data_IF_159651892881
#
_entry.id   IF_159651892881
#
_cell.length_a   1.000
_cell.length_b   1.000
_cell.length_c   1.000
_cell.angle_alpha   90.00
_cell.angle_beta   90.00
_cell.angle_gamma   90.00
#
_symmetry.space_group_name_H-M   'P 1'
#
loop_
_entity.id
_entity.type
_entity.pdbx_description
1 polymer ?
#
# COMPACT_ATOMS: atom_id res chain seq x y z
N UNK A 1 8.33 60.44 -14.44
CA UNK A 1 7.96 60.08 -12.38
C UNK A 1 7.27 59.05 -12.97
N UNK A 2 7.13 57.81 -13.43
CA UNK A 2 6.58 56.79 -12.95
C UNK A 2 6.34 56.55 -11.90
N UNK A 3 4.71 56.10 -11.02
CA UNK A 3 4.27 56.10 -9.91
C UNK A 3 5.18 54.99 -9.14
N UNK A 4 5.23 55.15 -7.78
CA UNK A 4 5.94 53.67 -7.10
C UNK A 4 5.33 52.79 -6.48
N UNK A 5 5.31 51.62 -7.21
CA UNK A 5 4.45 50.50 -7.32
C UNK A 5 3.97 50.44 -5.51
N UNK A 6 3.62 50.44 -4.57
CA UNK A 6 3.34 50.47 -3.03
C UNK A 6 3.71 48.87 -3.07
N UNK A 7 4.89 48.32 -2.94
CA UNK A 7 5.05 46.70 -2.30
C UNK A 7 4.21 46.45 -1.54
N UNK A 8 3.18 45.29 -1.28
CA UNK A 8 2.07 45.04 -0.59
C UNK A 8 3.31 44.40 0.94
N UNK A 9 3.18 44.64 2.11
CA UNK A 9 3.66 43.99 3.23
C UNK A 9 3.41 42.61 2.60
N UNK A 10 4.34 41.62 3.31
CA UNK A 10 4.67 39.61 3.23
C UNK A 10 3.71 39.52 3.77
N UNK A 11 3.39 39.98 5.18
CA UNK A 11 1.90 40.06 6.17
C UNK A 11 0.81 40.27 5.35
N UNK A 12 0.62 41.24 4.74
CA UNK A 12 -0.55 41.42 3.71
C UNK A 12 -0.88 40.44 2.89
N UNK A 13 0.21 40.59 1.63
CA UNK A 13 0.05 39.11 1.12
C UNK A 13 -0.41 37.98 1.40
N UNK A 14 0.11 37.72 2.33
CA UNK A 14 -0.02 36.11 2.70
C UNK A 14 -1.37 36.11 3.65
N UNK A 15 -2.24 37.20 4.40
CA UNK A 15 -3.55 37.35 4.61
C UNK A 15 -4.26 36.98 3.26
N UNK A 16 -4.33 38.26 2.18
CA UNK A 16 -4.61 38.10 1.29
C UNK A 16 -5.16 36.81 0.64
N UNK A 17 -3.77 36.28 0.05
CA UNK A 17 -3.95 35.12 -0.19
C UNK A 17 -4.64 33.74 0.17
N UNK A 18 -4.37 33.38 1.70
CA UNK A 18 -5.50 32.53 2.52
C UNK A 18 -6.73 32.82 2.49
N UNK A 19 -7.04 34.37 2.40
CA UNK A 19 -8.24 34.84 2.48
C UNK A 19 -9.01 34.27 0.80
N UNK A 20 -8.04 34.49 -0.56
CA UNK A 20 -8.74 33.98 -1.55
C UNK A 20 -8.92 32.37 -2.10
N UNK A 21 -7.93 31.40 -0.87
CA UNK A 21 -7.98 30.01 -0.85
C UNK A 21 -9.18 29.61 -0.42
N UNK A 22 -9.35 30.47 0.89
CA UNK A 22 -11.00 29.41 1.48
C UNK A 22 -12.30 30.18 0.69
N UNK A 23 -12.14 31.24 -0.17
CA UNK A 23 -13.10 31.88 -1.35
C UNK A 23 -13.48 30.55 -1.99
N UNK A 24 -12.06 30.25 -2.42
CA UNK A 24 -12.25 29.51 -3.65
C UNK A 24 -12.60 28.46 -3.31
N UNK A 25 -12.36 27.52 -2.12
CA UNK A 25 -12.80 26.66 -1.06
C UNK A 25 -14.08 26.53 -1.08
N UNK A 26 -14.89 27.12 -0.62
CA UNK A 26 -15.87 27.84 0.11
C UNK A 26 -16.99 27.95 -1.16
N UNK A 27 -15.95 28.52 -2.68
CA UNK A 27 -16.96 28.08 -3.67
C UNK A 27 -17.35 26.98 -4.45
N UNK A 28 -15.88 26.17 -4.26
CA UNK A 28 -16.20 24.85 -4.55
C UNK A 28 -17.00 24.13 -3.79
N UNK A 29 -17.09 24.16 -2.27
CA UNK A 29 -17.65 23.52 -1.28
C UNK A 29 -19.48 23.71 -1.71
N UNK A 30 -19.56 24.71 -1.58
CA UNK A 30 -21.48 25.64 -2.19
C UNK A 30 -21.65 25.31 -3.69
N UNK A 31 -20.61 25.20 -4.58
CA UNK A 31 -20.71 24.77 -6.02
C UNK A 31 -21.22 23.12 -5.82
N UNK A 32 -20.44 22.22 -5.57
CA UNK A 32 -20.82 20.81 -5.22
C UNK A 32 -21.99 21.24 -4.67
N UNK A 33 -22.12 21.29 -3.52
CA UNK A 33 -23.26 21.38 -2.52
C UNK A 33 -25.04 22.01 -3.49
N UNK A 34 -24.79 22.96 -3.79
CA UNK A 34 -25.70 23.27 -4.75
C UNK A 34 -26.39 22.87 -6.29
N UNK A 35 -25.52 22.25 -6.76
CA UNK A 35 -25.13 21.48 -8.50
C UNK A 35 -25.72 19.94 -8.22
N UNK A 36 -25.40 19.50 -6.68
CA UNK A 36 -25.75 18.07 -6.50
C UNK A 36 -26.88 17.88 -6.45
N UNK A 37 -27.43 16.99 -7.44
CA UNK A 37 -29.05 16.14 -6.71
C UNK A 37 -28.59 15.22 -5.57
N UNK A 38 -28.87 15.62 -4.85
CA UNK A 38 -28.88 14.85 -3.07
C UNK A 38 -29.61 14.04 -2.86
N UNK A 39 -30.92 13.69 -3.86
CA UNK A 39 -31.80 12.38 -3.50
C UNK A 39 -31.16 11.72 -4.62
N UNK A 40 -31.15 12.14 -5.96
CA UNK A 40 -30.39 10.69 -6.27
C UNK A 40 -28.95 9.77 -5.81
N UNK A 41 -28.12 11.36 -5.23
CA UNK A 41 -26.81 10.58 -4.40
C UNK A 41 -26.98 9.78 -3.47
N UNK A 42 -28.29 9.95 -2.46
CA UNK A 42 -28.37 9.31 -1.07
C UNK A 42 -29.24 7.88 -1.84
N UNK A 43 -30.19 7.88 -3.12
CA UNK A 43 -30.85 6.63 -3.54
C UNK A 43 -30.03 5.12 -4.52
N UNK A 44 -28.53 6.46 -4.34
CA UNK A 44 -27.50 5.53 -5.65
C UNK A 44 -26.49 5.06 -4.82
N UNK A 45 -26.28 5.74 -4.11
CA UNK A 45 -25.20 5.62 -3.18
C UNK A 45 -25.27 4.73 -1.79
N UNK A 46 -26.44 5.22 -0.80
CA UNK A 46 -26.67 4.99 0.32
C UNK A 46 -27.96 3.72 0.14
N UNK A 47 -28.51 3.04 -0.48
CA UNK A 47 -29.42 2.08 -0.24
C UNK A 47 -29.83 1.45 0.40
N UNK A 48 -30.21 1.31 1.95
CA UNK A 48 -30.13 0.43 3.06
C UNK A 48 -30.22 -1.33 2.73
N UNK A 49 -31.29 -1.70 1.86
CA UNK A 49 -31.78 -2.76 0.72
C UNK A 49 -30.92 -3.30 0.47
N UNK A 50 -30.03 -2.76 -0.46
CA UNK A 50 -28.90 -3.13 -1.52
C UNK A 50 -27.28 -3.53 0.02
N UNK A 51 -27.28 -2.51 0.91
CA UNK A 51 -26.77 -2.74 2.27
C UNK A 51 -27.13 -4.21 3.27
N UNK A 52 -28.06 -4.49 2.98
CA UNK A 52 -28.43 -5.30 3.68
C UNK A 52 -28.28 -6.46 3.34
N UNK A 53 -28.69 -6.52 1.93
CA UNK A 53 -28.02 -7.64 0.89
C UNK A 53 -26.66 -8.08 0.60
N UNK A 54 -25.87 -7.28 0.62
CA UNK A 54 -24.73 -7.37 0.81
C UNK A 54 -23.71 -7.72 2.08
N UNK A 55 -24.41 -7.35 3.14
CA UNK A 55 -23.74 -7.73 4.43
C UNK A 55 -23.75 -8.99 4.50
N UNK A 56 -24.20 -9.82 3.89
CA UNK A 56 -24.44 -11.25 4.37
C UNK A 56 -23.32 -11.85 3.45
N UNK A 57 -23.07 -11.04 2.25
CA UNK A 57 -21.64 -11.58 1.38
C UNK A 57 -20.33 -10.65 2.21
N UNK A 58 -20.21 -9.62 2.14
CA UNK A 58 -19.22 -9.42 2.92
C UNK A 58 -18.20 -9.95 3.96
N UNK A 59 -18.82 -11.03 4.90
CA UNK A 59 -17.88 -11.58 5.51
C UNK A 59 -16.84 -12.67 4.66
N UNK A 60 -17.66 -13.30 3.92
CA UNK A 60 -16.49 -14.03 2.96
C UNK A 60 -15.08 -12.80 2.64
N UNK A 61 -16.14 -11.98 1.76
CA UNK A 61 -15.25 -11.12 0.79
C UNK A 61 -14.12 -10.65 1.69
N UNK A 62 -14.38 -10.49 2.53
CA UNK A 62 -13.19 -9.82 4.13
C UNK A 62 -12.41 -10.92 3.93
N UNK A 63 -12.77 -11.76 4.45
CA UNK A 63 -11.60 -13.16 4.72
C UNK A 63 -10.96 -13.42 3.68
N UNK A 64 -11.00 -13.60 2.17
CA UNK A 64 -10.74 -13.57 1.17
C UNK A 64 -9.68 -12.43 0.77
N UNK A 65 -10.17 -11.37 1.24
CA UNK A 65 -9.15 -10.28 1.02
C UNK A 65 -8.05 -10.47 2.11
N UNK A 66 -8.42 -10.84 3.30
CA UNK A 66 -7.38 -11.49 4.23
C UNK A 66 -6.27 -12.28 3.99
N UNK A 67 -6.81 -13.16 3.17
CA UNK A 67 -5.87 -14.39 2.68
C UNK A 67 -5.51 -13.72 1.52
N UNK A 68 -5.59 -13.26 0.96
CA UNK A 68 -4.58 -12.95 -0.35
C UNK A 68 -3.93 -12.11 -0.17
N UNK A 69 -4.18 -11.21 1.28
CA UNK A 69 -2.87 -10.29 1.47
C UNK A 69 -2.14 -10.96 2.25
N UNK A 70 -1.85 -12.05 3.63
CA UNK A 70 -1.67 -12.92 3.65
C UNK A 70 -0.87 -13.82 2.78
N UNK A 71 -1.58 -14.46 1.78
CA UNK A 71 -0.46 -15.18 0.50
C UNK A 71 0.22 -14.38 0.04
N UNK A 72 0.05 -13.03 -0.01
CA UNK A 72 1.10 -12.49 -1.30
C UNK A 72 1.69 -11.98 -0.28
N UNK A 73 1.88 -11.43 1.00
CA UNK A 73 3.42 -11.61 2.27
C UNK A 73 3.86 -12.73 2.53
N UNK A 74 3.31 -13.94 2.28
CA UNK A 74 4.24 -15.23 2.55
C UNK A 74 5.28 -14.89 0.91
N UNK A 75 4.65 -14.66 0.02
CA UNK A 75 5.52 -14.90 -0.83
C UNK A 75 6.45 -13.47 -0.84
N UNK A 76 6.13 -12.56 -0.49
CA UNK A 76 6.58 -11.49 -0.76
C UNK A 76 8.09 -10.96 0.31
N UNK A 77 7.62 -11.70 1.58
CA UNK A 77 8.64 -11.39 2.36
C UNK A 77 10.11 -12.43 2.22
N UNK A 78 9.78 -13.54 2.35
CA UNK A 78 11.18 -14.32 2.05
C UNK A 78 11.82 -13.96 0.41
N UNK A 79 10.68 -13.96 -0.39
CA UNK A 79 11.85 -12.86 -1.64
C UNK A 79 12.44 -12.04 -1.68
N UNK A 80 11.79 -11.42 -0.78
CA UNK A 80 12.18 -9.52 -0.81
C UNK A 80 13.58 -9.16 0.01
N UNK A 81 13.64 -10.06 1.19
CA UNK A 81 14.40 -10.77 1.95
C UNK A 81 15.94 -11.01 1.19
N UNK A 82 15.16 -12.05 0.08
CA UNK A 82 16.84 -12.53 -0.51
C UNK A 82 17.17 -11.29 -1.12
N UNK A 83 16.18 -10.61 -2.68
CA UNK A 83 16.62 -9.57 -2.99
C UNK A 83 17.67 -8.62 -2.10
N UNK A 84 17.31 -8.28 -0.87
CA UNK A 84 17.85 -7.27 0.10
C UNK A 84 19.04 -7.46 0.19
N UNK A 85 19.32 -8.66 0.43
CA UNK A 85 20.41 -9.43 1.02
C UNK A 85 21.64 -9.41 -0.68
N UNK A 86 20.95 -9.59 -1.56
CA UNK A 86 21.71 -9.30 -3.10
C UNK A 86 21.79 -8.28 -3.18
N UNK A 87 21.55 -7.33 -3.00
CA UNK A 87 21.64 -6.00 -3.05
C UNK A 87 22.36 -5.29 -2.20
N UNK A 88 22.56 -5.56 -1.29
CA UNK A 88 23.45 -5.58 -0.06
C UNK A 88 24.93 -6.34 0.01
N UNK A 89 25.04 -6.96 -1.57
CA UNK A 89 25.79 -7.71 -1.36
C UNK A 89 27.33 -7.49 -2.26
N UNK A 90 28.80 -7.51 -1.75
CA UNK A 90 29.70 -7.25 -2.17
C UNK A 90 29.65 -7.82 -3.77
N UNK A 91 29.35 -8.83 -4.45
CA UNK A 91 29.10 -9.42 -5.74
C UNK A 91 28.10 -8.62 -6.47
N UNK A 92 28.98 -8.04 -7.53
CA UNK A 92 28.71 -7.34 -8.47
C UNK A 92 27.65 -8.18 -9.35
N UNK A 93 27.32 -9.46 -9.79
CA UNK A 93 26.05 -10.07 -10.36
C UNK A 93 24.76 -9.66 -9.62
N UNK A 94 24.95 -10.35 -8.36
CA UNK A 94 23.66 -10.26 -7.58
C UNK A 94 23.25 -8.89 -7.12
N UNK A 95 24.13 -7.56 -7.06
CA UNK A 95 23.10 -6.26 -7.16
C UNK A 95 22.63 -5.98 -8.28
N UNK A 96 23.03 -6.21 -9.53
CA UNK A 96 22.28 -6.31 -10.63
C UNK A 96 21.41 -7.06 -11.18
N UNK A 97 21.54 -8.37 -10.55
CA UNK A 97 19.94 -9.20 -10.71
C UNK A 97 18.63 -8.54 -9.41
N UNK A 98 19.22 -8.50 -8.16
CA UNK A 98 18.23 -7.42 -7.96
C UNK A 98 17.79 -6.30 -7.88
N UNK A 99 18.33 -5.25 -8.30
CA UNK A 99 18.90 -4.18 -8.73
C UNK A 99 17.67 -3.91 -9.77
N UNK A 100 17.60 -4.61 -11.52
CA UNK A 100 16.83 -4.84 -12.48
C UNK A 100 14.98 -5.82 -12.01
N UNK A 101 15.50 -6.83 -11.11
CA UNK A 101 14.06 -7.40 -10.35
C UNK A 101 13.45 -5.92 -9.69
N UNK A 102 13.58 -5.52 -8.72
CA UNK A 102 13.44 -4.59 -7.81
C UNK A 102 12.98 -3.10 -8.93
N UNK A 103 13.64 -3.10 -9.75
CA UNK A 103 12.86 -1.52 -10.95
C UNK A 103 12.14 -1.50 -11.41
N UNK A 104 12.10 -2.87 -12.12
CA UNK A 104 11.24 -3.90 -13.34
C UNK A 104 9.81 -3.62 -12.34
N UNK A 105 9.34 -4.76 -11.02
CA UNK A 105 8.51 -4.48 -10.67
C UNK A 105 8.16 -3.30 -9.83
N UNK A 106 8.74 -2.50 -9.36
CA UNK A 106 8.53 -1.02 -8.89
C UNK A 106 8.08 -0.15 -10.16
N UNK A 107 8.69 -0.19 -11.59
CA UNK A 107 8.42 0.58 -12.53
C UNK A 107 6.87 0.14 -13.41
N UNK A 108 6.37 -1.42 -13.20
CA UNK A 108 5.35 -1.70 -13.64
C UNK A 108 3.85 -1.29 -12.98
N UNK A 109 2.94 -1.24 -13.35
CA UNK A 109 1.64 -1.72 -12.58
C UNK A 109 1.36 -3.32 -12.31
N UNK A 110 1.00 -3.21 -10.61
CA UNK A 110 0.75 -4.48 -10.69
C UNK A 110 -0.50 -4.99 -10.92
N UNK A 111 -1.48 -4.25 -11.76
CA UNK A 111 -2.56 -5.10 -12.45
C UNK A 111 -1.89 -5.94 -13.46
N UNK A 112 -0.70 -5.19 -14.55
CA UNK A 112 -0.10 -6.24 -14.90
C UNK A 112 0.22 -7.57 -14.87
N UNK A 113 0.69 -7.06 -13.38
CA UNK A 113 1.33 -8.46 -12.92
C UNK A 113 0.43 -9.82 -12.84
N UNK A 114 -0.75 -8.98 -12.19
CA UNK A 114 -2.29 -10.15 -11.77
C UNK A 114 -2.20 -10.63 -13.36
N UNK A 115 -2.85 -9.76 -14.22
CA UNK A 115 -3.02 -10.10 -15.36
C UNK A 115 -2.06 -11.34 -16.04
N UNK A 116 -0.69 -11.10 -16.11
CA UNK A 116 0.54 -12.06 -16.69
C UNK A 116 0.47 -13.31 -15.74
N UNK A 117 0.00 -13.33 -14.26
CA UNK A 117 0.59 -14.73 -13.64
C UNK A 117 -1.40 -15.10 -14.28
N UNK A 118 -2.37 -14.60 -13.98
CA UNK A 118 -3.57 -15.11 -14.17
C UNK A 118 -3.74 -15.66 -16.07
N UNK A 119 -3.07 -14.83 -16.64
CA UNK A 119 -3.45 -15.72 -18.19
C UNK A 119 -1.88 -16.20 -19.10
N UNK A 120 -1.14 -15.21 -19.10
CA UNK A 120 0.14 -15.03 -19.61
C UNK A 120 1.49 -16.26 -19.46
N UNK A 121 1.41 -16.35 -18.26
CA UNK A 121 2.27 -17.57 -17.50
C UNK A 121 1.36 -19.00 -17.61
N UNK A 122 0.53 -19.17 -17.52
CA UNK A 122 -0.28 -20.97 -17.92
C UNK A 122 -0.14 -21.11 -19.64
N UNK A 123 -0.37 -19.74 -20.45
CA UNK A 123 -0.15 -20.08 -21.52
C UNK A 123 1.38 -20.48 -22.05
N UNK A 124 2.32 -19.39 -21.64
CA UNK A 124 3.79 -19.36 -22.11
C UNK A 124 4.43 -20.94 -21.60
N UNK A 125 3.86 -21.42 -20.44
CA UNK A 125 4.35 -22.60 -19.62
C UNK A 125 3.69 -24.06 -19.56
N UNK A 126 2.16 -23.74 -20.25
CA UNK A 126 1.53 -24.64 -20.42
C UNK A 126 1.43 -25.37 -18.78
N UNK A 127 1.72 -24.47 -17.98
CA UNK A 127 1.16 -24.42 -16.08
C UNK A 127 -0.73 -24.01 -15.99
N UNK A 128 -1.09 -24.81 -15.29
CA UNK A 128 -2.31 -24.32 -14.70
C UNK A 128 -1.77 -24.17 -12.74
N UNK A 129 -2.62 -22.87 -13.10
CA UNK A 129 -2.29 -22.61 -11.55
C UNK A 129 -4.26 -22.36 -11.06
N UNK A 130 -4.67 -23.71 -10.72
CA UNK A 130 -5.72 -23.74 -10.32
C UNK A 130 -6.66 -22.84 -9.11
N UNK A 131 -5.73 -22.43 -8.00
CA UNK A 131 -6.27 -21.81 -7.18
C UNK A 131 -5.97 -20.67 -7.27
N UNK A 132 -7.09 -19.49 -7.32
CA UNK A 132 -7.45 -17.86 -6.77
C UNK A 132 -6.02 -17.85 -5.77
N UNK A 133 -6.44 -18.01 -4.86
CA UNK A 133 -5.18 -17.92 -3.49
C UNK A 133 -3.39 -17.66 -3.80
N UNK A 134 -3.48 -18.83 -4.56
CA UNK A 134 -2.31 -19.34 -5.41
C UNK A 134 -1.84 -18.08 -6.18
N UNK A 135 -2.45 -17.61 -7.06
CA UNK A 135 -2.43 -16.60 -8.44
C UNK A 135 -2.22 -15.17 -7.80
N UNK A 136 -3.12 -15.28 -7.17
CA UNK A 136 -3.14 -13.67 -5.72
C UNK A 136 -1.80 -13.82 -5.28
N UNK A 137 -1.32 -14.79 -4.48
CA UNK A 137 0.00 -14.65 -4.17
C UNK A 137 1.50 -14.48 -4.54
N UNK A 138 1.40 -15.09 -5.99
CA UNK A 138 2.31 -14.97 -6.35
C UNK A 138 2.32 -14.13 -7.10
N UNK A 139 1.29 -13.17 -8.12
CA UNK A 139 1.33 -12.06 -8.55
C UNK A 139 1.57 -10.79 -7.86
N UNK A 140 1.08 -10.91 -6.48
CA UNK A 140 0.96 -9.70 -5.62
C UNK A 140 2.17 -9.99 -4.85
N UNK A 141 2.77 -11.18 -4.67
CA UNK A 141 3.74 -11.49 -3.71
C UNK A 141 5.25 -11.03 -4.62
N UNK A 142 4.96 -11.47 -5.92
CA UNK A 142 6.32 -11.05 -6.67
C UNK A 142 6.66 -9.42 -6.78
N UNK A 143 5.52 -8.70 -6.69
CA UNK A 143 5.54 -7.21 -6.89
C UNK A 143 5.53 -7.08 -5.29
N UNK A 144 4.88 -6.94 -4.20
CA UNK A 144 5.28 -6.81 -2.70
C UNK A 144 6.78 -6.57 -2.33
N UNK A 145 7.71 -7.96 -3.07
CA UNK A 145 9.15 -8.53 -2.64
C UNK A 145 9.92 -7.26 -3.11
N UNK A 146 9.94 -6.86 -4.50
CA UNK A 146 10.42 -5.46 -4.39
C UNK A 146 10.41 -4.28 -3.82
N UNK A 147 9.02 -3.80 -3.20
CA UNK A 147 8.54 -2.82 -2.38
C UNK A 147 9.76 -3.20 -0.50
N UNK A 148 9.38 -4.84 -0.49
CA UNK A 148 9.77 -4.83 0.87
C UNK A 148 11.79 -5.07 0.49
N UNK A 149 12.10 -5.43 -0.32
CA UNK A 149 13.60 -5.60 -0.06
C UNK A 149 14.40 -4.21 -0.23
N UNK A 150 13.63 -3.05 -0.93
CA UNK A 150 13.84 -1.78 -0.68
C UNK A 150 13.80 -1.50 0.60
N UNK A 151 12.28 -2.10 1.44
CA UNK A 151 12.56 -1.55 2.58
C UNK A 151 13.55 -1.82 3.79
N UNK A 152 13.45 -3.16 3.44
CA UNK A 152 14.91 -4.53 4.07
C UNK A 152 16.15 -3.74 3.74
N UNK A 153 16.37 -3.14 3.18
CA UNK A 153 17.84 -2.73 2.45
C UNK A 153 17.82 -1.01 3.02
N UNK A 154 17.01 -0.04 3.38
CA UNK A 154 16.62 1.25 3.87
C UNK A 154 16.83 0.93 5.08
N UNK A 155 16.49 0.01 5.77
CA UNK A 155 16.35 -0.42 7.01
C UNK A 155 17.66 -0.69 7.94
N UNK A 156 18.40 -1.72 6.94
CA UNK A 156 19.69 -1.62 7.30
C UNK A 156 20.50 -0.74 7.39
N UNK A 157 21.11 0.24 5.86
CA UNK A 157 21.50 1.41 5.84
C UNK A 157 21.41 2.50 6.78
N UNK A 158 19.91 2.10 7.38
CA UNK A 158 19.84 3.60 8.33
C UNK A 158 20.45 3.38 9.99
N UNK A 159 20.75 2.28 10.17
CA UNK A 159 21.49 1.74 11.09
C UNK A 159 22.72 3.46 11.12
N UNK A 160 23.01 3.57 12.46
CA UNK A 160 24.00 4.82 12.15
C UNK A 160 25.62 4.13 12.53
N UNK A 161 26.29 4.53 11.90
CA UNK A 161 27.59 4.24 11.23
C UNK A 161 28.72 4.16 12.23
N UNK A 162 28.19 4.93 13.34
CA UNK A 162 28.94 5.21 14.55
C UNK A 162 28.83 3.50 15.42
N UNK A 163 27.54 2.96 15.40
CA UNK A 163 27.23 1.86 15.89
C UNK A 163 27.98 0.61 15.66
N UNK A 164 28.43 0.68 14.12
CA UNK A 164 28.78 -0.25 13.65
C UNK A 164 30.78 -0.33 13.51
N UNK A 165 30.96 1.39 13.65
CA UNK A 165 32.34 1.54 14.14
C UNK A 165 32.84 1.14 15.52
N UNK A 166 32.02 2.04 16.30
CA UNK A 166 32.43 1.24 17.99
C UNK A 166 31.98 -0.70 17.79
N UNK A 167 31.33 -1.28 17.31
CA UNK A 167 31.19 -2.78 17.33
C UNK A 167 32.34 -3.11 17.05
N UNK A 168 32.78 -2.82 15.84
CA UNK A 168 34.32 -2.78 15.26
C UNK A 168 35.70 -2.89 16.34
N UNK A 169 35.41 -1.58 16.64
CA UNK A 169 36.64 -1.05 17.29
C UNK A 169 36.65 -1.77 18.89
N UNK A 170 35.30 -2.30 19.47
CA UNK A 170 35.32 -3.51 20.58
C UNK A 170 36.02 -5.08 19.93
N UNK A 171 36.33 -4.77 18.65
CA UNK A 171 36.94 -6.33 18.40
C UNK A 171 35.82 -7.41 17.64
N UNK A 172 34.46 -7.31 17.38
CA UNK A 172 33.64 -7.75 17.19
C UNK A 172 33.83 -8.33 15.58
N UNK A 173 33.48 -9.28 15.27
CA UNK A 173 33.62 -9.38 13.28
C UNK A 173 32.04 -8.79 12.66
N UNK A 174 32.45 -9.19 11.58
CA UNK A 174 31.26 -8.58 10.90
C UNK A 174 30.30 -9.34 10.79
N UNK A 175 29.89 -10.86 10.63
CA UNK A 175 29.16 -11.26 11.15
C UNK A 175 28.19 -11.61 12.49
N UNK A 176 29.17 -10.95 13.65
CA UNK A 176 28.91 -10.28 15.35
C UNK A 176 28.13 -9.45 14.98
N UNK A 177 28.98 -8.25 14.61
CA UNK A 177 28.54 -6.77 14.35
C UNK A 177 26.99 -6.75 13.65
N UNK A 178 26.85 -7.57 12.35
CA UNK A 178 25.48 -7.57 11.29
C UNK A 178 24.30 -8.28 12.63
N UNK A 179 24.76 -9.44 12.95
CA UNK A 179 23.93 -10.16 13.87
C UNK A 179 23.26 -9.20 15.17
N UNK A 180 24.24 -8.84 15.83
CA UNK A 180 23.79 -8.57 17.32
C UNK A 180 23.64 -6.88 17.71
N UNK A 181 23.85 -6.09 16.83
CA UNK A 181 24.20 -4.65 16.18
C UNK A 181 23.41 -4.35 15.04
N UNK A 182 23.48 -4.63 14.09
CA UNK A 182 22.69 -3.62 12.60
C UNK A 182 21.20 -4.54 13.39
N UNK A 183 21.25 -6.09 12.91
CA UNK A 183 19.78 -6.55 12.46
C UNK A 183 18.85 -6.34 13.60
N UNK A 184 19.01 -6.51 14.96
CA UNK A 184 17.98 -5.53 15.82
C UNK A 184 17.47 -4.28 15.54
N UNK A 185 18.50 -3.46 15.42
CA UNK A 185 18.48 -1.94 15.18
C UNK A 185 17.49 -1.87 14.00
N UNK A 186 17.74 -2.23 12.91
CA UNK A 186 17.17 -2.13 11.71
C UNK A 186 15.59 -3.05 11.36
N UNK A 187 15.59 -4.12 12.34
CA UNK A 187 14.46 -4.91 12.46
C UNK A 187 13.27 -3.56 13.27
N UNK A 188 13.80 -2.64 13.82
CA UNK A 188 12.68 -1.76 14.72
C UNK A 188 12.73 -0.71 13.67
N UNK A 189 14.06 -0.19 12.91
CA UNK A 189 13.13 0.94 12.18
C UNK A 189 12.22 -0.02 10.54
N UNK A 190 12.83 -1.25 10.45
CA UNK A 190 11.85 -1.45 9.16
C UNK A 190 10.03 -1.85 9.50
N UNK A 191 9.95 -2.26 10.65
CA UNK A 191 8.83 -2.95 11.23
C UNK A 191 7.14 -1.69 10.72
N UNK A 192 7.31 -0.45 11.08
CA UNK A 192 6.69 0.97 10.40
C UNK A 192 6.27 0.97 8.96
N UNK A 193 6.94 0.62 8.75
CA UNK A 193 6.63 0.55 6.47
C UNK A 193 6.59 -0.58 6.16
N UNK A 194 7.04 -1.72 7.19
CA UNK A 194 6.20 -3.18 6.79
C UNK A 194 5.10 -3.01 6.75
N UNK A 195 4.51 -2.29 8.04
CA UNK A 195 3.28 -2.58 8.17
C UNK A 195 2.08 -1.54 7.15
N UNK A 196 2.95 -0.42 6.68
CA UNK A 196 2.09 0.26 5.89
C UNK A 196 2.35 -0.51 4.55
N UNK A 197 3.08 -1.48 3.96
CA UNK A 197 3.22 -2.27 3.07
C UNK A 197 2.26 -3.38 3.07
N UNK A 198 1.87 -3.86 3.84
CA UNK A 198 0.61 -5.22 4.40
C UNK A 198 -0.59 -4.25 3.76
N UNK A 199 -0.60 -2.91 4.58
CA UNK A 199 -2.11 -1.62 3.99
C UNK A 199 -2.12 -1.56 2.63
N UNK A 200 -0.98 -1.53 1.84
CA UNK A 200 -0.77 -1.39 -0.08
C UNK A 200 -1.30 -2.60 -0.35
N UNK A 201 -0.50 -3.73 -0.18
CA UNK A 201 -0.85 -5.23 -0.35
C UNK A 201 -2.48 -5.74 -0.24
N UNK A 202 -2.96 -5.22 0.62
CA UNK A 202 -4.48 -5.32 0.89
C UNK A 202 -5.66 -4.91 0.27
N UNK A 203 -5.13 -3.62 0.17
CA UNK A 203 -6.08 -2.49 -1.16
C UNK A 203 -5.54 -3.47 -2.47
N UNK A 204 -4.18 -3.98 -2.89
CA UNK A 204 -3.76 -4.08 -4.15
C UNK A 204 -4.93 -5.67 -4.21
N UNK A 205 -4.59 -6.38 -3.16
CA UNK A 205 -5.67 -7.31 -3.71
C UNK A 205 -6.85 -7.44 -4.82
N UNK A 206 -7.73 -5.94 -4.29
CA UNK A 206 -8.71 -5.29 -5.05
C UNK A 206 -8.47 -6.07 -6.70
N UNK A 207 -7.37 -5.86 -7.12
CA UNK A 207 -6.95 -6.02 -8.61
C UNK A 207 -7.18 -7.47 -9.13
N UNK A 208 -7.31 -8.59 -8.05
CA UNK A 208 -7.42 -10.12 -8.33
C UNK A 208 -8.69 -10.04 -8.71
N UNK A 209 -9.98 -9.00 -8.62
CA UNK A 209 -11.32 -9.37 -9.26
C UNK A 209 -10.99 -9.88 -10.65
N UNK A 210 -10.06 -8.68 -11.60
CA UNK A 210 -10.05 -8.72 -12.88
C UNK A 210 -10.12 -9.88 -13.46
N UNK A 211 -9.46 -11.35 -12.91
CA UNK A 211 -9.37 -12.88 -12.98
C UNK A 211 -10.59 -13.49 -13.04
N UNK A 212 -10.85 -14.74 -14.02
CA UNK A 212 -11.80 -15.61 -13.31
C UNK A 212 -12.17 -16.05 -12.02
N UNK A 213 -12.87 -15.45 -11.50
CA UNK A 213 -13.25 -16.13 -9.85
C UNK A 213 -14.36 -16.58 -9.88
N UNK A 214 -14.39 -17.97 -9.20
CA UNK A 214 -15.87 -18.30 -8.55
C UNK A 214 -15.97 -17.81 -7.40
N UNK A 215 -17.51 -17.70 -6.80
CA UNK A 215 -18.54 -17.04 -6.14
C UNK A 215 -17.62 -17.25 -4.60
N UNK A 216 -17.30 -18.26 -4.12
CA UNK A 216 -16.51 -19.01 -2.93
C UNK A 216 -15.37 -17.79 -2.77
N UNK A 217 -14.74 -17.34 -3.83
CA UNK A 217 -13.28 -16.61 -4.11
C UNK A 217 -13.82 -15.02 -4.03
N UNK A 218 -14.54 -14.56 -3.95
CA UNK A 218 -15.06 -12.93 -4.25
C UNK A 218 -13.93 -12.44 -2.82
N UNK A 219 -13.28 -11.42 -3.89
CA UNK A 219 -12.73 -10.43 -2.49
C UNK A 219 -13.57 -9.41 -2.46
N UNK A 220 -13.47 -8.43 -1.76
CA UNK A 220 -14.53 -7.32 -1.18
C UNK A 220 -14.89 -6.50 -2.67
N UNK A 221 -13.77 -6.37 -3.52
CA UNK A 221 -13.96 -5.72 -4.63
C UNK A 221 -15.01 -6.16 -5.56
N UNK A 222 -15.01 -7.81 -5.79
CA UNK A 222 -15.72 -8.22 -6.76
C UNK A 222 -16.92 -8.36 -6.58
N UNK A 223 -16.70 -8.73 -5.10
CA UNK A 223 -18.15 -8.39 -4.67
C UNK A 223 -18.96 -6.89 -4.74
N UNK A 224 -18.52 -5.82 -5.04
CA UNK A 224 -18.74 -5.29 -4.67
C UNK A 224 -19.10 -4.71 -6.35
N UNK A 225 -18.30 -5.26 -7.10
CA UNK A 225 -18.58 -4.82 -8.78
C UNK A 225 -19.51 -5.41 -9.67
N UNK A 226 -19.74 -6.82 -8.85
CA UNK A 226 -20.76 -7.77 -9.20
C UNK A 226 -22.13 -7.25 -8.64
N UNK A 227 -22.52 -6.63 -7.85
CA UNK A 227 -23.38 -6.42 -7.39
C UNK A 227 -23.90 -4.77 -8.06
N UNK A 228 -23.07 -3.82 -8.28
CA UNK A 228 -22.62 -3.12 -9.54
C UNK A 228 -24.28 -3.17 -10.96
N UNK A 229 -23.48 -4.61 -11.00
CA UNK A 229 -24.24 -4.68 -12.53
C UNK A 229 -25.59 -5.43 -12.37
N UNK A 230 -26.41 -5.71 -11.04
CA UNK A 230 -27.67 -6.28 -10.73
C UNK A 230 -28.55 -5.01 -11.10
N UNK A 231 -29.64 -5.45 -11.33
CA UNK A 231 -30.71 -4.73 -11.16
C UNK A 231 -31.53 -3.63 -10.62
N UNK A 232 -30.87 -4.01 -9.01
CA UNK A 232 -31.41 -3.26 -8.14
C UNK A 232 -30.09 -2.61 -7.57
N UNK A 233 -28.85 -2.64 -8.58
CA UNK A 233 -27.19 -1.92 -8.05
C UNK A 233 -27.16 -1.04 -8.05
N UNK A 234 -26.69 -0.29 -7.32
CA UNK A 234 -26.40 0.99 -7.19
C UNK A 234 -24.64 1.52 -6.57
N UNK A 235 -24.54 2.45 -6.78
CA UNK A 235 -22.86 2.71 -6.53
C UNK A 235 -22.88 2.28 -4.71
N UNK A 236 -24.03 2.05 -4.25
CA UNK A 236 -23.79 1.31 -2.60
C UNK A 236 -23.19 0.37 -2.49
N UNK A 237 -23.08 -0.39 -3.77
CA UNK A 237 -22.36 -1.68 -3.15
C UNK A 237 -20.45 -1.22 -3.29
N UNK A 238 -20.21 -0.42 -4.18
CA UNK A 238 -18.47 -0.05 -3.81
C UNK A 238 -18.82 0.89 -2.52
N UNK A 239 -19.20 1.60 -2.34
CA UNK A 239 -19.19 2.37 -1.14
C UNK A 239 -19.37 1.14 0.27
N UNK A 240 -20.39 0.08 0.07
CA UNK A 240 -20.05 -1.23 1.33
C UNK A 240 -18.52 -1.32 1.53
N UNK A 241 -18.24 -1.58 -0.28
CA UNK A 241 -17.02 -2.70 0.15
C UNK A 241 -15.99 -1.97 0.36
N UNK A 242 -16.12 -0.37 0.31
CA UNK A 242 -14.91 0.30 0.44
C UNK A 242 -14.73 0.45 2.41
N UNK A 243 -16.31 0.35 2.67
CA UNK A 243 -16.19 0.63 4.21
C UNK A 243 -15.23 -0.27 4.82
N UNK A 244 -15.88 -1.47 4.30
CA UNK A 244 -14.85 -3.06 4.36
C UNK A 244 -13.77 -3.12 4.30
N UNK A 245 -12.88 -2.28 3.16
CA UNK A 245 -11.67 -2.20 3.10
C UNK A 245 -11.50 -0.69 4.22
N UNK A 246 -11.92 -0.30 4.52
CA UNK A 246 -11.49 0.95 5.86
C UNK A 246 -11.77 0.27 7.29
N UNK A 247 -12.57 -0.63 7.62
CA UNK A 247 -12.87 -1.77 8.63
C UNK A 247 -11.29 -2.56 8.74
N UNK A 248 -10.51 -3.24 7.86
CA UNK A 248 -9.30 -3.81 7.79
C UNK A 248 -7.99 -3.13 7.62
N UNK A 249 -8.56 -1.76 7.10
CA UNK A 249 -6.77 -0.75 6.91
C UNK A 249 -6.52 0.11 7.97
N UNK A 250 -7.75 0.47 8.96
CA UNK A 250 -8.14 1.53 10.30
C UNK A 250 -7.34 0.80 10.89
N UNK A 251 -7.26 -0.25 11.61
CA UNK A 251 -6.54 -1.17 12.34
C UNK A 251 -5.11 -1.09 12.10
N UNK A 252 -4.86 -1.59 11.12
CA UNK A 252 -3.50 -2.00 10.73
C UNK A 252 -2.70 -0.14 10.65
N UNK A 253 -3.40 0.71 9.84
CA UNK A 253 -2.64 2.32 9.96
C UNK A 253 -2.91 3.08 11.69
N UNK A 254 -3.43 2.44 12.67
CA UNK A 254 -3.62 2.60 13.78
C UNK A 254 -1.84 2.03 14.48
N UNK A 255 -1.92 0.29 13.87
CA UNK A 255 -0.51 -0.09 14.38
C UNK A 255 0.47 0.41 13.52
N UNK A 256 0.54 0.96 12.46
CA UNK A 256 1.80 1.75 12.00
C UNK A 256 2.15 3.22 12.50
N UNK A 257 1.19 3.91 13.02
CA UNK A 257 1.30 5.25 14.04
C UNK A 257 1.73 4.81 15.34
N UNK A 258 1.15 3.97 16.05
CA UNK A 258 1.87 3.32 16.90
C UNK A 258 3.45 2.70 16.78
N UNK A 259 3.74 2.07 16.24
CA UNK A 259 5.24 1.75 15.55
C UNK A 259 6.19 2.71 15.76
N UNK A 260 5.74 3.44 14.80
CA UNK A 260 5.99 4.48 14.51
C UNK A 260 6.63 5.88 16.03
N UNK A 261 5.96 5.79 16.40
CA UNK A 261 5.64 6.29 17.77
C UNK A 261 6.81 5.74 18.64
N UNK A 262 6.67 4.65 18.78
CA UNK A 262 7.76 3.41 19.19
C UNK A 262 9.06 3.83 18.80
N UNK A 263 9.17 3.97 17.45
CA UNK A 263 10.43 3.64 17.08
C UNK A 263 11.35 4.99 16.69
N UNK A 264 10.11 5.82 16.38
CA UNK A 264 10.95 7.35 16.71
C UNK A 264 11.55 7.56 17.79
N UNK A 265 13.09 7.18 17.94
CA UNK A 265 14.05 8.21 18.85
C UNK A 265 13.72 9.51 18.65
N UNK A 266 12.92 10.29 19.34
CA UNK A 266 13.45 12.03 19.35
C UNK A 266 14.75 12.26 19.58
N UNK A 267 15.01 12.47 17.98
CA UNK A 267 16.13 13.49 17.71
C UNK A 267 15.38 15.30 18.54
N UNK A 268 15.35 15.27 19.51
CA UNK A 268 15.55 16.53 20.19
C UNK A 268 17.07 17.05 20.09
N UNK A 269 17.25 17.38 19.21
CA UNK A 269 18.03 18.14 18.10
C UNK A 269 17.59 19.73 18.58
N UNK A 270 17.62 20.29 19.72
CA UNK A 270 17.86 21.69 19.81
C UNK A 270 18.94 22.24 20.66
#
# INVERSE_FOLDING_TARGET
MPPGRRRTSPRTRARVTRAVQYAVLAAVVLAVAFLTDWSKVGEQLFNPAVAADLASRMPRGLWNTVRYTLGAFAVGLPLGAVLALMKLSSVAPYRWIATAYIEFFRGIPALLVVLSVGFAVPIAFGVNIPSMLAKASIALGVVSAAYIAETLRAGIEAVPKGQVEAARSLGMSHGRTLAQVVVPQAFRIVLPPMTNEIILLTKDTSLVFLLGMLVTEYDLTKIGRDALSSAQGGLTALFVAGACYLLLTLPLGQLTRWLEHRTSTKGRGK
#
